data_IF_036649879289
#
_entry.id   IF_036649879289
#
_cell.length_a   1.000
_cell.length_b   1.000
_cell.length_c   1.000
_cell.angle_alpha   90.00
_cell.angle_beta   90.00
_cell.angle_gamma   90.00
#
_symmetry.space_group_name_H-M   'P 1'
#
loop_
_entity.id
_entity.type
_entity.pdbx_description
1 polymer ?
#
# COMPACT_ATOMS: atom_id res chain seq x y z
N UNK A 1 28.61 -20.21 -0.04
CA UNK A 1 27.86 -19.48 1.36
C UNK A 1 26.32 -20.06 0.63
N UNK A 2 25.51 -20.72 2.08
CA UNK A 2 24.47 -20.91 1.04
C UNK A 2 23.51 -20.08 2.03
N UNK A 3 22.72 -19.23 1.60
CA UNK A 3 21.83 -18.26 2.28
C UNK A 3 20.97 -18.95 3.24
N UNK A 4 20.79 -18.71 4.29
CA UNK A 4 19.99 -19.76 5.25
C UNK A 4 18.38 -18.51 5.48
N UNK A 5 17.34 -19.13 5.43
CA UNK A 5 15.64 -17.68 5.41
C UNK A 5 15.99 -17.38 6.59
N UNK A 6 16.50 -18.52 7.97
CA UNK A 6 16.20 -18.31 9.04
C UNK A 6 16.88 -16.75 10.01
N UNK A 7 17.69 -16.08 8.86
CA UNK A 7 18.69 -15.37 9.42
C UNK A 7 17.63 -13.80 8.36
N UNK A 8 16.77 -13.78 8.03
CA UNK A 8 15.93 -13.13 7.21
C UNK A 8 14.40 -13.10 7.80
N UNK A 9 13.79 -14.19 8.69
CA UNK A 9 12.89 -14.23 9.36
C UNK A 9 12.24 -12.62 9.41
N UNK A 10 12.88 -12.30 10.66
CA UNK A 10 12.54 -10.85 10.65
C UNK A 10 11.62 -9.79 10.12
N UNK A 11 13.18 -10.14 8.75
CA UNK A 11 12.53 -9.18 7.60
C UNK A 11 11.35 -9.53 6.74
N UNK A 12 11.37 -11.14 6.34
CA UNK A 12 10.26 -11.65 5.76
C UNK A 12 8.44 -10.92 6.72
N UNK A 13 8.26 -11.53 8.04
CA UNK A 13 7.57 -10.59 8.73
C UNK A 13 7.15 -9.54 8.90
N UNK A 14 8.57 -8.68 8.92
CA UNK A 14 8.11 -6.98 8.90
C UNK A 14 7.56 -6.97 7.07
N UNK A 15 8.24 -7.44 5.87
CA UNK A 15 7.47 -7.27 4.51
C UNK A 15 5.81 -7.69 4.59
N UNK A 16 5.54 -8.78 5.13
CA UNK A 16 4.10 -9.01 5.54
C UNK A 16 3.43 -8.53 6.41
N UNK A 17 3.80 -7.51 7.36
CA UNK A 17 2.63 -7.06 8.45
C UNK A 17 2.86 -5.81 7.67
N UNK A 18 3.73 -4.71 6.45
CA UNK A 18 3.41 -4.04 5.66
C UNK A 18 3.02 -4.28 4.38
N UNK A 19 2.86 -5.43 3.79
CA UNK A 19 1.97 -6.03 2.75
C UNK A 19 0.60 -6.26 3.15
N UNK A 20 0.32 -6.80 4.55
CA UNK A 20 -1.22 -6.29 4.61
C UNK A 20 -1.82 -4.98 5.28
N UNK A 21 -0.82 -4.15 5.44
CA UNK A 21 -1.48 -2.84 5.78
C UNK A 21 -2.13 -2.49 4.60
N UNK A 22 -0.99 -2.48 3.53
CA UNK A 22 -0.77 -2.03 1.85
C UNK A 22 -1.78 -2.89 0.97
N UNK A 23 -1.75 -3.77 0.85
CA UNK A 23 -2.27 -4.72 0.09
C UNK A 23 -3.29 -4.72 -1.11
N UNK A 24 -4.08 -3.94 -0.66
CA UNK A 24 -5.14 -3.40 -1.38
C UNK A 24 -4.25 -2.33 -3.11
N UNK A 25 -3.13 -1.73 -3.09
CA UNK A 25 -2.78 -0.82 -4.11
C UNK A 25 -1.10 -1.27 -3.76
N UNK A 26 -0.44 -1.84 -3.01
CA UNK A 26 0.48 -2.58 -2.77
C UNK A 26 1.02 -3.88 -2.65
N UNK A 27 2.14 -4.31 -3.59
CA UNK A 27 2.13 -5.32 -3.25
C UNK A 27 3.85 -5.22 -2.68
N UNK A 28 4.10 -5.70 -1.55
CA UNK A 28 5.50 -5.78 -0.38
C UNK A 28 6.08 -7.07 -0.78
N UNK A 29 7.72 -6.91 -0.66
CA UNK A 29 8.30 -8.13 -0.31
C UNK A 29 9.64 -7.82 0.51
N UNK A 30 10.36 -8.81 0.83
CA UNK A 30 11.71 -8.40 1.06
C UNK A 30 12.85 -8.97 -0.01
N UNK A 31 13.27 -8.60 -0.42
CA UNK A 31 14.81 -9.54 -1.33
C UNK A 31 16.06 -9.34 -0.42
N UNK A 32 16.15 -10.92 -0.23
CA UNK A 32 17.20 -11.04 0.63
C UNK A 32 18.84 -10.63 -0.26
N UNK A 33 18.90 -11.07 -1.67
CA UNK A 33 20.25 -10.69 -2.27
C UNK A 33 20.13 -9.02 -2.71
N UNK A 34 19.04 -8.41 -2.38
CA UNK A 34 19.75 -6.50 -2.32
C UNK A 34 19.48 -6.39 -0.79
N UNK A 35 18.93 -6.97 0.06
CA UNK A 35 19.39 -6.78 1.55
C UNK A 35 18.21 -5.64 1.60
N UNK A 36 16.49 -5.61 1.08
CA UNK A 36 16.02 -4.56 1.22
C UNK A 36 14.90 -5.10 0.92
N UNK A 37 13.70 -4.00 1.32
CA UNK A 37 12.01 -4.06 1.19
C UNK A 37 11.96 -3.55 -0.31
N UNK A 38 10.77 -4.07 -1.10
CA UNK A 38 10.25 -3.15 -2.37
C UNK A 38 9.14 -2.74 -2.11
N UNK A 39 8.07 -2.40 -2.49
CA UNK A 39 7.09 -1.97 -2.99
C UNK A 39 6.60 -1.91 -4.35
N UNK A 40 5.59 -2.43 -4.66
CA UNK A 40 5.49 -2.46 -5.74
C UNK A 40 3.36 -1.89 -6.41
N UNK A 41 3.73 -0.18 -6.60
CA UNK A 41 2.22 -0.39 -6.65
C UNK A 41 1.33 -0.85 -7.95
N UNK A 42 0.18 -1.25 -7.52
CA UNK A 42 -0.77 -2.21 -8.39
C UNK A 42 -2.01 -1.39 -9.04
N UNK A 43 -2.07 -0.35 -9.29
CA UNK A 43 -2.23 0.44 -9.58
C UNK A 43 -2.28 1.12 -11.16
N UNK A 44 -3.24 2.03 -12.10
CA UNK A 44 -3.03 2.31 -12.93
C UNK A 44 -1.74 3.49 -13.61
N UNK A 45 -1.75 4.03 -12.41
CA UNK A 45 -0.47 4.94 -12.53
C UNK A 45 0.84 4.84 -12.36
N UNK A 46 1.82 5.03 -13.72
CA UNK A 46 3.10 4.61 -13.87
C UNK A 46 4.10 5.20 -12.26
N UNK A 47 4.58 4.36 -11.38
CA UNK A 47 4.88 4.42 -10.52
C UNK A 47 5.62 3.79 -10.08
N UNK A 48 7.16 4.11 -9.71
CA UNK A 48 8.78 3.45 -9.87
C UNK A 48 8.53 2.69 -8.96
N UNK A 49 9.11 1.29 -8.34
CA UNK A 49 9.26 0.57 -7.19
C UNK A 49 9.42 1.07 -5.48
N UNK A 50 9.22 1.59 -5.13
CA UNK A 50 9.72 2.05 -4.00
C UNK A 50 10.76 0.68 -3.16
N UNK A 51 12.00 1.31 -2.65
CA UNK A 51 13.35 0.24 -2.40
C UNK A 51 13.87 1.45 -1.49
N UNK A 52 13.79 0.30 0.10
CA UNK A 52 14.21 0.93 1.30
C UNK A 52 15.06 -0.11 2.16
N UNK A 53 15.91 0.37 3.00
CA UNK A 53 17.02 -0.64 3.59
C UNK A 53 15.87 -0.80 5.12
N UNK A 54 14.80 -0.21 5.80
CA UNK A 54 14.23 -0.51 6.67
C UNK A 54 12.72 -0.78 6.36
N UNK A 55 11.67 -1.52 7.15
CA UNK A 55 10.48 -1.23 6.68
C UNK A 55 9.77 0.07 6.95
N UNK A 56 10.33 1.00 8.34
CA UNK A 56 9.62 2.32 8.30
C UNK A 56 10.29 3.31 7.13
N UNK A 57 11.05 3.18 6.47
CA UNK A 57 11.44 3.99 5.19
C UNK A 57 10.13 3.74 4.16
N UNK A 58 10.23 1.90 4.18
CA UNK A 58 9.28 1.71 3.00
C UNK A 58 8.00 2.21 3.75
N UNK A 59 7.25 2.03 4.76
CA UNK A 59 6.25 2.39 5.19
C UNK A 59 6.49 4.24 4.61
N UNK A 60 6.85 5.13 4.81
CA UNK A 60 6.98 6.52 4.66
C UNK A 60 7.14 6.61 3.41
N UNK A 61 7.73 5.91 2.43
CA UNK A 61 8.32 5.85 0.92
C UNK A 61 6.50 5.80 0.63
N UNK A 62 6.00 4.16 0.85
CA UNK A 62 4.56 4.17 0.47
C UNK A 62 3.45 4.98 0.56
N UNK A 63 3.73 5.58 2.14
CA UNK A 63 2.76 7.19 2.12
C UNK A 63 2.88 8.51 1.23
N UNK A 64 4.07 8.52 0.98
CA UNK A 64 4.46 9.59 0.46
C UNK A 64 4.05 9.10 -1.23
N UNK A 65 4.25 8.80 -1.75
CA UNK A 65 4.00 7.80 -3.05
C UNK A 65 2.29 7.74 -3.06
N UNK A 66 1.73 7.56 -2.07
CA UNK A 66 0.14 7.25 -2.08
C UNK A 66 -0.43 8.92 -2.13
N UNK A 67 0.12 9.95 -1.38
CA UNK A 67 -0.18 11.62 -1.20
C UNK A 67 0.24 12.01 -2.81
N UNK A 68 0.83 11.89 -3.51
CA UNK A 68 1.44 12.26 -4.81
C UNK A 68 0.48 11.74 -5.83
N UNK A 69 0.35 10.39 -5.54
CA UNK A 69 -0.57 9.69 -7.04
C UNK A 69 -2.00 10.35 -6.33
N UNK A 70 -2.56 10.60 -5.38
CA UNK A 70 -3.69 11.47 -5.03
C UNK A 70 -3.94 12.46 -5.47
N UNK A 71 -2.49 13.21 -5.79
CA UNK A 71 -3.13 14.68 -6.39
C UNK A 71 -2.53 14.36 -8.14
N UNK A 72 -2.34 13.73 -8.45
CA UNK A 72 -1.78 13.54 -10.14
C UNK A 72 -2.63 12.71 -10.48
N UNK A 73 -3.33 11.91 -9.87
CA UNK A 73 -4.04 10.65 -10.55
C UNK A 73 -5.40 10.78 -9.32
N UNK A 74 -6.42 11.78 -9.46
CA UNK A 74 -7.46 11.83 -8.44
C UNK A 74 -8.40 10.35 -8.93
N UNK A 75 -8.77 10.23 -10.24
CA UNK A 75 -9.65 9.31 -10.89
C UNK A 75 -9.01 8.03 -10.48
N UNK A 76 -7.98 7.21 -9.91
CA UNK A 76 -7.19 6.27 -9.45
C UNK A 76 -7.30 5.18 -8.27
N UNK A 77 -8.59 4.67 -8.18
CA UNK A 77 -8.43 3.00 -7.73
C UNK A 77 -8.17 2.49 -6.56
N UNK A 78 -9.20 3.03 -6.11
CA UNK A 78 -10.33 3.06 -5.01
C UNK A 78 -11.22 3.34 -5.15
N UNK A 79 -12.04 2.00 -5.49
CA UNK A 79 -13.59 2.11 -5.63
C UNK A 79 -14.24 2.25 -4.45
N UNK A 80 -14.92 2.93 -4.15
CA UNK A 80 -16.01 2.81 -2.36
C UNK A 80 -16.76 1.97 -2.59
N UNK A 81 -16.80 0.49 -2.27
CA UNK A 81 -17.13 -0.95 -2.36
C UNK A 81 -19.06 -0.81 -2.46
N UNK A 82 -19.22 0.85 -1.78
CA UNK A 82 -20.72 1.02 -1.49
C UNK A 82 -21.45 0.71 -3.14
N UNK A 83 -22.68 -0.26 -3.43
CA UNK A 83 -23.47 0.09 -4.24
C UNK A 83 -23.67 1.07 -4.71
N UNK A 84 -23.55 1.68 -6.14
CA UNK A 84 -23.96 3.18 -6.49
C UNK A 84 -23.12 4.13 -5.91
N UNK A 85 -22.05 3.93 -5.13
CA UNK A 85 -21.20 4.93 -5.09
C UNK A 85 -19.72 4.93 -6.28
N UNK A 86 -20.30 5.76 -6.86
CA UNK A 86 -18.84 6.32 -7.96
C UNK A 86 -17.58 6.60 -7.46
N UNK A 87 -17.53 6.94 -6.27
CA UNK A 87 -16.06 7.73 -5.25
C UNK A 87 -14.80 6.56 -5.83
N UNK A 88 -14.09 7.34 -5.78
CA UNK A 88 -12.36 7.09 -6.53
C UNK A 88 -11.74 7.56 -5.47
N UNK A 89 -10.77 6.68 -4.83
CA UNK A 89 -9.59 7.69 -4.40
C UNK A 89 -8.01 6.53 -4.60
N UNK A 90 -7.31 7.39 -3.66
CA UNK A 90 -6.00 6.71 -3.70
C UNK A 90 -5.89 5.62 -2.15
N UNK A 91 -6.63 6.17 -1.40
CA UNK A 91 -6.60 6.37 0.10
C UNK A 91 -8.09 5.95 0.39
N UNK A 92 -7.77 4.78 1.40
CA UNK A 92 -9.61 4.57 2.37
C UNK A 92 -9.97 5.73 3.30
N UNK A 93 -10.31 6.82 2.62
CA UNK A 93 -10.99 7.75 2.94
C UNK A 93 -12.23 7.58 3.48
N UNK A 94 -13.01 8.25 4.76
CA UNK A 94 -14.87 8.06 4.75
C UNK A 94 -14.90 9.35 3.78
N UNK A 95 -15.62 9.72 2.67
CA UNK A 95 -15.93 10.44 2.48
C UNK A 95 -17.45 10.80 2.40
N UNK A 96 -17.67 12.05 1.92
CA UNK A 96 -19.49 12.45 1.33
C UNK A 96 -19.44 12.94 0.33
N UNK A 97 -20.27 13.16 -0.79
CA UNK A 97 -21.31 12.27 -0.27
C UNK A 97 -20.89 10.45 -0.87
N UNK A 98 -21.64 9.70 0.47
CA UNK A 98 -21.66 8.14 -0.19
C UNK A 98 -22.79 7.27 0.22
N UNK A 99 -23.16 6.81 -0.58
CA UNK A 99 -24.77 6.56 -0.74
C UNK A 99 -24.83 5.34 0.31
N UNK A 100 -23.94 5.38 1.04
CA UNK A 100 -24.63 4.77 2.42
C UNK A 100 -24.47 5.26 3.38
N UNK A 101 -25.76 5.04 3.72
CA UNK A 101 -26.51 5.51 5.82
C UNK A 101 -25.26 5.60 6.66
N UNK A 102 -25.03 6.97 6.95
CA UNK A 102 -24.32 6.87 8.06
C UNK A 102 -24.03 5.56 9.13
N UNK A 103 -23.35 5.04 9.37
CA UNK A 103 -23.17 3.94 10.52
C UNK A 103 -23.70 4.12 11.50
N UNK A 104 -24.77 3.98 12.46
CA UNK A 104 -25.32 3.75 13.46
C UNK A 104 -23.93 2.97 14.59
N UNK A 105 -23.91 4.47 15.21
CA UNK A 105 -22.85 4.29 16.14
C UNK A 105 -23.70 3.08 17.43
N UNK A 106 -23.39 2.15 17.54
CA UNK A 106 -23.37 1.66 18.73
C UNK A 106 -22.22 1.95 19.83
#
# INVERSE_FOLDING_TARGET
MAWHVSDDHAQYRAAERLHERHRRLWWVMWAPAARRYFAFYQGDADVEPIRAASPEELERGIRRAQATISRTHPASYWRCPVAGCAWTSVNAVFHSPCPRPPAARH
#
